data_IF_545780116283
#
_entry.id   IF_545780116283
#
_cell.length_a   1.000
_cell.length_b   1.000
_cell.length_c   1.000
_cell.angle_alpha   90.00
_cell.angle_beta   90.00
_cell.angle_gamma   90.00
#
_symmetry.space_group_name_H-M   'P 1'
#
loop_
_entity.id
_entity.type
_entity.pdbx_description
1 polymer ?
#
# COMPACT_ATOMS: atom_id res chain seq x y z
N UNK A 1 -25.14 -10.83 16.29
CA UNK A 1 -24.37 -11.17 15.14
C UNK A 1 -24.27 -10.53 13.81
N UNK A 2 -23.45 -9.48 13.92
CA UNK A 2 -23.48 -8.91 12.42
C UNK A 2 -23.19 -9.58 11.08
N UNK A 3 -23.43 -9.59 10.07
CA UNK A 3 -22.85 -10.24 8.74
C UNK A 3 -21.05 -10.31 9.13
N UNK A 4 -20.81 -11.04 8.79
CA UNK A 4 -18.87 -10.99 8.41
C UNK A 4 -19.21 -10.26 6.79
N UNK A 5 -17.82 -9.47 6.87
CA UNK A 5 -17.64 -8.84 5.97
C UNK A 5 -17.64 -6.91 5.78
N UNK A 6 -17.39 -6.48 6.85
CA UNK A 6 -18.14 -5.08 6.90
C UNK A 6 -16.67 -4.96 8.09
N UNK A 7 -15.85 -3.83 7.35
CA UNK A 7 -14.75 -3.29 8.45
C UNK A 7 -14.43 -1.63 8.13
N UNK A 8 -13.67 -1.03 8.49
CA UNK A 8 -13.03 -0.04 8.42
C UNK A 8 -11.75 0.53 9.30
N UNK A 9 -10.87 0.08 8.34
CA UNK A 9 -9.39 0.04 8.99
C UNK A 9 -8.47 1.06 8.75
N UNK A 10 -7.89 1.85 9.19
CA UNK A 10 -7.09 2.58 8.99
C UNK A 10 -5.66 2.63 9.40
N UNK A 11 -4.86 2.37 8.81
CA UNK A 11 -3.31 1.98 8.74
C UNK A 11 -2.50 3.22 8.46
N UNK A 12 -1.66 4.06 9.02
CA UNK A 12 -0.83 4.91 9.25
C UNK A 12 0.60 4.72 9.81
N UNK A 13 1.68 6.08 9.51
CA UNK A 13 2.72 6.22 9.82
C UNK A 13 4.01 7.14 9.01
N UNK A 14 5.15 7.79 9.52
CA UNK A 14 5.96 8.45 8.93
C UNK A 14 6.92 7.22 8.26
N UNK A 15 6.98 7.06 7.24
CA UNK A 15 8.07 6.53 6.45
C UNK A 15 9.13 7.73 6.10
N UNK A 16 10.22 7.05 6.21
CA UNK A 16 11.78 7.57 5.46
C UNK A 16 12.54 6.74 4.61
N UNK A 17 11.84 6.53 3.35
CA UNK A 17 13.00 5.65 2.43
C UNK A 17 14.48 6.31 2.16
N UNK A 18 15.71 5.42 2.81
CA UNK A 18 17.05 5.88 2.73
C UNK A 18 17.42 5.64 1.74
N UNK A 19 17.52 4.02 1.70
CA UNK A 19 17.76 3.27 0.46
C UNK A 19 16.62 2.67 -0.06
N UNK A 20 16.51 2.66 -1.68
CA UNK A 20 15.87 2.02 -2.82
C UNK A 20 16.21 1.90 -3.69
N UNK A 21 17.23 0.67 -3.90
CA UNK A 21 18.11 -0.02 -5.55
C UNK A 21 17.76 -1.63 -5.52
N UNK A 22 16.74 -1.08 -6.41
CA UNK A 22 15.75 -1.92 -7.25
C UNK A 22 17.50 -2.87 -8.30
N UNK A 23 16.69 -4.04 -8.20
CA UNK A 23 17.50 -4.72 -9.31
C UNK A 23 17.36 -4.25 -10.65
N UNK A 24 18.64 -4.25 -11.27
CA UNK A 24 18.58 -3.87 -12.49
C UNK A 24 18.03 -4.41 -13.42
N UNK A 25 16.50 -3.86 -14.12
CA UNK A 25 15.71 -4.75 -14.19
C UNK A 25 15.40 -4.22 -16.12
N UNK A 26 15.76 -4.83 -16.98
CA UNK A 26 15.13 -5.49 -18.13
C UNK A 26 13.60 -4.24 -18.40
N UNK A 27 14.20 -2.97 -19.57
CA UNK A 27 13.35 -1.72 -19.85
C UNK A 27 11.51 -2.31 -20.31
N UNK A 28 11.53 -3.81 -20.37
CA UNK A 28 10.08 -4.67 -20.31
C UNK A 28 9.36 -5.66 -19.21
N UNK A 29 10.07 -5.33 -18.17
CA UNK A 29 10.20 -6.53 -16.49
C UNK A 29 9.50 -5.43 -15.50
N UNK A 30 8.39 -6.46 -15.00
CA UNK A 30 7.46 -5.76 -13.68
C UNK A 30 7.70 -4.84 -12.86
N UNK A 31 7.09 -3.73 -12.71
CA UNK A 31 6.82 -2.74 -12.49
C UNK A 31 7.98 -3.15 -10.81
N UNK A 32 9.44 -2.44 -10.33
CA UNK A 32 10.21 -2.65 -8.77
C UNK A 32 9.48 -1.83 -8.50
N UNK A 33 8.91 -2.27 -7.01
CA UNK A 33 8.25 -1.98 -6.03
C UNK A 33 8.34 -1.98 -4.75
N UNK A 34 8.09 -1.74 -3.51
CA UNK A 34 8.15 -2.10 -2.18
C UNK A 34 6.84 -1.86 -1.36
N UNK A 35 6.45 -2.41 -0.91
CA UNK A 35 4.82 -2.55 0.10
C UNK A 35 5.50 -2.51 1.32
N UNK A 36 4.62 -0.86 1.92
CA UNK A 36 4.64 -0.49 2.91
C UNK A 36 3.96 -0.90 4.17
N UNK A 37 2.86 -0.24 3.74
CA UNK A 37 1.39 -1.06 4.93
C UNK A 37 0.70 -2.04 4.25
N UNK A 38 0.75 -2.88 4.26
CA UNK A 38 0.69 -4.08 3.68
C UNK A 38 -0.25 -5.01 4.57
N UNK A 39 -1.70 -5.23 4.11
CA UNK A 39 -2.75 -6.30 4.75
C UNK A 39 -2.83 -7.41 3.94
N UNK A 40 -2.77 -8.75 4.44
CA UNK A 40 -2.16 -9.94 4.35
C UNK A 40 -3.57 -11.19 4.75
N UNK A 41 -3.28 -12.08 4.26
CA UNK A 41 -4.17 -13.66 4.63
C UNK A 41 -2.92 -14.43 5.17
N UNK A 42 -2.47 -14.61 5.87
CA UNK A 42 -0.85 -15.89 5.89
C UNK A 42 -0.30 -15.06 4.57
N UNK A 43 0.49 -15.79 3.82
CA UNK A 43 1.48 -15.12 3.00
C UNK A 43 0.60 -13.97 1.68
N UNK A 44 -0.47 -14.29 1.16
CA UNK A 44 -1.14 -13.66 0.07
C UNK A 44 -1.64 -12.43 0.56
N UNK A 45 -1.29 -11.38 -0.35
CA UNK A 45 -1.58 -10.31 -0.31
C UNK A 45 -3.35 -10.17 -0.17
N UNK A 46 -3.57 -9.25 0.64
CA UNK A 46 -5.17 -8.52 0.76
C UNK A 46 -4.75 -7.26 -0.88
N UNK A 47 -4.10 -6.31 0.01
CA UNK A 47 -4.15 -4.77 -0.18
C UNK A 47 -2.99 -4.32 0.17
N UNK A 48 -1.87 -3.09 -0.36
CA UNK A 48 -0.64 -2.81 -0.10
C UNK A 48 -0.75 -1.16 -0.32
N UNK A 49 -0.19 -0.61 0.18
CA UNK A 49 0.50 0.74 -0.52
C UNK A 49 2.06 0.49 -0.43
N UNK A 50 2.28 0.81 -1.52
CA UNK A 50 3.80 0.58 -2.25
C UNK A 50 4.04 1.61 -2.47
N UNK A 51 5.66 1.75 -2.58
CA UNK A 51 6.72 2.76 -3.76
C UNK A 51 6.92 2.09 -4.90
N UNK A 52 6.48 2.46 -6.04
CA UNK A 52 7.14 2.08 -6.70
C UNK A 52 8.23 2.62 -7.99
N UNK A 53 8.94 2.30 -8.38
CA UNK A 53 9.84 2.60 -9.72
C UNK A 53 8.86 2.94 -10.56
N UNK A 54 9.68 4.21 -11.28
CA UNK A 54 8.12 4.60 -12.48
C UNK A 54 9.47 4.85 -13.27
N UNK A 55 9.13 4.73 -15.16
CA UNK A 55 10.25 5.03 -15.72
C UNK A 55 11.00 6.89 -15.51
N UNK A 56 12.02 6.84 -16.00
CA UNK A 56 13.13 7.92 -15.45
C UNK A 56 13.55 7.40 -14.36
N UNK A 57 13.57 6.62 -13.62
CA UNK A 57 13.60 6.80 -12.34
C UNK A 57 13.13 7.42 -11.33
N UNK A 58 11.96 7.82 -11.32
CA UNK A 58 10.99 8.83 -10.48
C UNK A 58 10.23 7.93 -9.54
N UNK A 59 10.12 7.96 -8.16
CA UNK A 59 9.56 7.16 -7.38
C UNK A 59 8.04 7.44 -7.10
N UNK A 60 7.24 6.97 -7.32
CA UNK A 60 5.74 6.95 -7.14
C UNK A 60 5.18 6.46 -6.10
N UNK A 61 4.09 6.63 -5.12
CA UNK A 61 3.33 6.20 -4.37
C UNK A 61 2.00 5.44 -5.40
N UNK A 62 1.51 4.34 -4.24
CA UNK A 62 0.16 3.52 -5.27
C UNK A 62 -0.39 2.42 -4.59
N UNK A 63 -1.30 1.56 -4.69
CA UNK A 63 -2.10 0.51 -4.52
C UNK A 63 -1.61 -0.46 -5.04
N UNK A 64 -1.82 -1.63 -4.61
CA UNK A 64 -2.02 -2.69 -4.96
C UNK A 64 -2.78 -3.96 -4.36
N UNK A 65 -3.81 -4.63 -4.80
CA UNK A 65 -4.62 -5.25 -4.13
C UNK A 65 -4.76 -6.82 -5.45
N UNK A 66 -5.23 -8.03 -4.52
CA UNK A 66 -5.18 -8.87 -5.02
C UNK A 66 -7.00 -9.01 -5.35
N UNK A 67 -7.01 -9.47 -6.53
CA UNK A 67 -8.69 -9.53 -6.77
C UNK A 67 -9.00 -10.56 -7.31
N UNK A 68 -10.12 -11.35 -7.79
CA UNK A 68 -10.78 -12.61 -7.62
C UNK A 68 -10.66 -12.66 -9.02
N UNK A 69 -10.75 -12.39 -9.81
CA UNK A 69 -10.34 -12.23 -11.55
C UNK A 69 -8.91 -12.51 -12.10
N UNK A 70 -8.18 -13.25 -11.07
CA UNK A 70 -6.65 -13.38 -10.98
C UNK A 70 -5.59 -12.88 -11.23
N UNK A 71 -6.16 -11.55 -11.15
CA UNK A 71 -5.32 -10.41 -11.18
C UNK A 71 -5.14 -9.08 -10.32
N UNK A 72 -3.78 -9.18 -9.97
CA UNK A 72 -3.21 -7.97 -9.51
C UNK A 72 -3.72 -6.54 -9.73
N UNK A 73 -4.61 -5.97 -9.72
CA UNK A 73 -5.48 -4.77 -9.16
C UNK A 73 -4.04 -3.76 -8.79
N UNK A 74 -4.27 -2.56 -9.52
CA UNK A 74 -3.48 -1.59 -9.42
C UNK A 74 -3.62 0.22 -9.54
N UNK A 75 -3.55 0.56 -8.71
CA UNK A 75 -3.73 2.06 -9.01
C UNK A 75 -2.34 3.23 -8.53
N UNK A 76 -2.04 3.79 -9.38
CA UNK A 76 -0.45 4.88 -9.01
C UNK A 76 -1.13 6.51 -8.86
N UNK A 77 -0.52 6.87 -7.94
CA UNK A 77 -0.41 8.18 -7.72
C UNK A 77 0.55 9.10 -8.71
N UNK A 78 0.13 10.54 -9.01
CA UNK A 78 1.34 11.24 -9.27
C UNK A 78 1.99 11.62 -8.32
N UNK A 79 1.71 11.54 -7.02
CA UNK A 79 2.92 11.78 -5.87
C UNK A 79 4.36 11.86 -5.78
N UNK A 80 4.97 12.07 -6.19
CA UNK A 80 6.73 11.82 -6.06
C UNK A 80 7.29 11.59 -4.42
N UNK A 81 7.70 10.38 -4.66
CA UNK A 81 8.57 10.26 -3.50
C UNK A 81 9.87 10.50 -3.01
N UNK A 82 10.36 11.53 -2.77
CA UNK A 82 11.19 11.80 -2.37
C UNK A 82 12.22 10.56 -1.12
N UNK A 83 14.12 10.52 -1.58
CA UNK A 83 14.67 9.89 -0.56
C UNK A 83 14.98 10.92 0.81
N UNK A 84 14.89 10.30 1.52
CA UNK A 84 15.93 10.98 3.08
C UNK A 84 14.79 12.18 3.52
N UNK A 85 13.41 12.05 2.84
CA UNK A 85 12.46 12.95 3.37
C UNK A 85 11.60 12.04 4.08
N UNK A 86 10.96 12.12 5.63
CA UNK A 86 10.02 11.80 5.92
C UNK A 86 8.27 12.39 5.59
N UNK A 87 8.02 11.15 5.09
CA UNK A 87 6.32 11.84 4.39
C UNK A 87 5.51 10.24 5.79
N UNK A 88 3.96 11.36 5.74
CA UNK A 88 3.34 10.49 6.68
C UNK A 88 2.37 9.93 5.70
N UNK A 89 2.44 8.31 5.30
CA UNK A 89 1.23 7.87 4.96
C UNK A 89 -0.25 7.22 5.59
N UNK A 90 -1.23 7.12 5.14
CA UNK A 90 -2.03 6.38 5.53
C UNK A 90 -2.90 6.13 4.66
N UNK A 91 -3.15 4.14 4.78
CA UNK A 91 -4.05 3.55 3.88
C UNK A 91 -5.16 3.43 5.08
N UNK A 92 -6.77 3.61 4.27
CA UNK A 92 -7.68 3.92 4.42
C UNK A 92 -8.53 2.86 3.89
N UNK A 93 -9.02 1.55 4.48
CA UNK A 93 -9.52 0.55 4.12
C UNK A 93 -11.52 0.75 4.20
N UNK A 94 -11.95 0.29 3.48
CA UNK A 94 -13.71 0.52 3.67
C UNK A 94 -14.46 -0.78 3.15
N UNK A 95 -15.11 -1.34 4.13
CA UNK A 95 -15.80 -2.56 3.10
C UNK A 95 -17.37 -1.87 3.39
N UNK A 96 -18.46 -1.61 2.41
CA UNK A 96 -19.67 -1.59 3.61
C UNK A 96 -20.76 -2.60 3.22
N UNK A 97 -20.01 -3.14 1.59
CA UNK A 97 -20.82 -4.46 1.50
C UNK A 97 -20.51 -5.49 1.68
N UNK A 98 -20.67 -6.55 0.81
CA UNK A 98 -20.17 -7.76 1.44
C UNK A 98 -18.91 -8.27 -0.11
N UNK A 99 -18.93 -7.61 -0.50
CA UNK A 99 -17.52 -8.45 -1.77
C UNK A 99 -16.67 -6.99 -2.19
N UNK A 100 -17.16 -5.65 -2.57
CA UNK A 100 -16.23 -4.71 -2.92
C UNK A 100 -16.22 -3.86 -1.53
N UNK A 101 -14.43 -3.89 -1.75
CA UNK A 101 -13.67 -3.24 -0.69
C UNK A 101 -12.88 -1.93 -1.65
N UNK A 102 -12.68 -1.04 -0.49
CA UNK A 102 -12.36 0.49 -1.30
C UNK A 102 -10.79 0.96 -0.48
N UNK A 103 -9.96 0.77 -0.94
CA UNK A 103 -8.43 1.55 -0.05
C UNK A 103 -8.52 2.83 -1.02
N UNK A 104 -7.47 3.24 -0.30
CA UNK A 104 -7.81 5.41 -0.14
C UNK A 104 -5.83 5.09 0.31
N UNK A 105 -5.17 5.41 -0.17
CA UNK A 105 -4.10 6.22 0.24
C UNK A 105 -3.98 7.84 0.58
N UNK A 106 -3.84 8.24 1.17
CA UNK A 106 -3.57 9.37 1.61
C UNK A 106 -2.26 9.80 2.07
N UNK A 107 -1.46 10.96 1.58
CA UNK A 107 0.13 11.28 1.73
C UNK A 107 -0.10 12.90 2.60
N UNK A 108 0.18 13.02 3.39
CA UNK A 108 0.95 14.21 4.04
C UNK A 108 1.72 15.12 3.32
N UNK A 109 0.62 16.09 3.31
CA UNK A 109 0.84 17.54 2.29
C UNK A 109 1.02 18.84 2.89
N UNK A 110 2.14 19.06 3.98
CA UNK A 110 2.07 20.23 4.66
C UNK A 110 1.42 20.47 5.72
N UNK A 111 0.95 19.26 6.62
CA UNK A 111 0.20 18.94 7.40
C UNK A 111 -1.24 18.76 7.29
N UNK A 112 -1.60 18.11 6.15
CA UNK A 112 -2.70 18.16 5.38
C UNK A 112 -2.87 16.94 4.87
N UNK A 113 -3.57 15.86 5.19
CA UNK A 113 -3.55 13.91 4.63
C UNK A 113 -4.34 14.51 3.20
N UNK A 114 -3.77 14.04 2.75
CA UNK A 114 -4.46 14.43 0.48
C UNK A 114 -4.65 13.61 0.09
N UNK A 115 -5.81 13.17 -0.27
CA UNK A 115 -6.29 12.00 -1.37
C UNK A 115 -5.50 11.74 -2.58
N UNK A 116 -4.47 10.83 -2.81
CA UNK A 116 -3.40 10.38 -3.56
C UNK A 116 -3.99 9.52 -4.77
N UNK A 117 -4.81 7.90 -4.36
CA UNK A 117 -4.94 7.37 -5.51
C UNK A 117 -6.23 6.34 -4.25
N UNK A 118 -6.96 6.18 -5.22
CA UNK A 118 -8.04 5.12 -4.52
C UNK A 118 -8.28 3.54 -4.96
N UNK A 119 -8.73 3.00 -4.56
CA UNK A 119 -8.73 1.40 -5.44
C UNK A 119 -9.81 0.53 -5.04
N UNK A 120 -11.01 0.41 -5.45
CA UNK A 120 -11.60 -0.67 -5.35
C UNK A 120 -11.10 -1.86 -5.86
N UNK A 121 -11.31 -3.31 -5.29
CA UNK A 121 -11.33 -4.73 -5.14
C UNK A 121 -12.33 -5.27 -4.83
N UNK A 122 -12.03 -6.93 -5.36
CA UNK A 122 -13.08 -7.44 -4.62
C UNK A 122 -12.23 -8.18 -3.47
N UNK A 123 -12.61 -7.65 -2.16
CA UNK A 123 -11.85 -8.59 -1.18
C UNK A 123 -12.07 -9.80 -0.41
N UNK A 124 -12.93 -10.89 -0.66
CA UNK A 124 -13.27 -11.96 -0.87
C UNK A 124 -12.65 -12.70 -1.75
N UNK A 125 -11.73 -12.55 -2.31
CA UNK A 125 -10.45 -13.36 -2.86
C UNK A 125 -9.97 -13.34 -1.51
N UNK A 126 -9.37 -12.70 -0.85
CA UNK A 126 -8.13 -12.50 0.18
C UNK A 126 -8.40 -11.20 0.94
N UNK A 127 -9.35 -11.66 1.95
CA UNK A 127 -9.79 -10.87 3.17
C UNK A 127 -8.50 -9.70 3.85
N UNK A 128 -8.62 -8.84 4.19
CA UNK A 128 -7.35 -8.38 5.22
C UNK A 128 -7.60 -8.76 6.61
N UNK A 129 -6.48 -9.20 6.99
CA UNK A 129 -6.31 -9.70 8.15
C UNK A 129 -5.13 -9.48 9.08
N UNK A 130 -4.41 -9.36 8.58
CA UNK A 130 -2.88 -9.06 9.54
C UNK A 130 -2.12 -7.64 8.60
N UNK A 131 -1.91 -6.53 9.42
CA UNK A 131 -1.44 -5.67 8.73
C UNK A 131 0.45 -6.00 9.28
N UNK A 132 0.91 -5.71 7.89
CA UNK A 132 2.90 -5.76 7.98
C UNK A 132 2.97 -4.49 7.72
N UNK A 133 3.49 -3.16 8.45
CA UNK A 133 4.31 -1.96 8.32
C UNK A 133 5.85 -2.18 8.42
N UNK A 134 6.23 -1.30 7.43
CA UNK A 134 7.74 -1.01 6.97
C UNK A 134 8.17 -1.79 5.57
N UNK A 135 9.16 -2.38 5.38
CA UNK A 135 9.33 -3.09 4.14
C UNK A 135 8.72 -4.48 4.19
N UNK A 136 7.12 -4.53 3.91
CA UNK A 136 6.32 -5.75 4.17
C UNK A 136 6.80 -6.67 2.92
N UNK A 137 7.05 -6.05 1.90
CA UNK A 137 7.65 -7.16 0.40
C UNK A 137 8.17 -6.46 -0.45
N UNK A 138 9.47 -6.89 -0.92
CA UNK A 138 10.78 -5.91 -1.27
C UNK A 138 10.96 -7.05 -2.54
N UNK A 139 11.42 -6.93 -3.60
CA UNK A 139 11.44 -8.07 -5.31
C UNK A 139 12.62 -8.61 -5.19
N UNK A 140 13.12 -9.95 -4.95
CA UNK A 140 14.60 -10.48 -5.03
C UNK A 140 15.45 -9.62 -5.86
N UNK A 141 16.63 -9.25 -5.15
CA UNK A 141 17.68 -8.67 -5.65
C UNK A 141 17.24 -7.24 -5.31
N UNK A 142 16.44 -6.88 -4.71
CA UNK A 142 16.36 -5.50 -4.51
C UNK A 142 17.14 -4.92 -3.14
N UNK A 143 17.49 -4.13 -2.79
CA UNK A 143 17.95 -3.68 -1.13
C UNK A 143 17.03 -2.41 -1.08
N UNK A 144 16.37 -2.38 0.33
CA UNK A 144 15.99 -1.32 0.70
C UNK A 144 15.59 -0.89 2.21
N UNK A 145 15.97 0.58 2.44
CA UNK A 145 16.36 0.91 3.70
C UNK A 145 14.77 1.94 4.16
N UNK A 146 13.98 2.05 5.25
CA UNK A 146 13.36 2.97 5.58
C UNK A 146 13.07 2.52 6.70
N UNK A 147 13.30 4.22 7.58
CA UNK A 147 13.05 4.42 8.63
C UNK A 147 11.24 4.07 8.82
N UNK A 148 10.85 4.10 9.82
CA UNK A 148 9.38 3.94 10.40
C UNK A 148 9.22 4.45 11.68
N UNK A 149 8.43 5.09 11.81
CA UNK A 149 7.94 6.06 13.10
C UNK A 149 6.19 6.17 13.04
N UNK A 150 6.17 6.30 14.02
CA UNK A 150 5.00 6.54 14.87
C UNK A 150 3.54 5.53 14.25
N UNK A 151 3.90 4.07 13.79
CA UNK A 151 2.60 3.15 13.55
C UNK A 151 1.86 3.28 14.46
N UNK A 152 0.77 3.75 13.77
CA UNK A 152 -0.67 3.13 14.65
C UNK A 152 -1.60 2.67 13.24
N UNK A 153 -2.51 1.49 14.07
CA UNK A 153 -3.85 1.41 13.18
C UNK A 153 -4.86 1.14 14.07
N UNK A 154 -5.58 1.53 13.05
CA UNK A 154 -7.41 1.89 14.18
C UNK A 154 -8.16 0.69 12.85
N UNK A 155 -9.21 0.22 13.99
CA UNK A 155 -10.66 -0.63 13.47
C UNK A 155 -11.56 0.24 13.96
N UNK A 156 -12.43 0.75 13.16
CA UNK A 156 -13.92 1.25 13.20
C UNK A 156 -14.84 0.48 12.72
N UNK A 157 -15.86 -0.03 13.31
CA UNK A 157 -17.25 -0.59 13.20
C UNK A 157 -18.22 0.28 12.69
N UNK A 158 -18.56 0.35 11.67
CA UNK A 158 -19.55 0.89 10.88
C UNK A 158 -20.38 0.91 11.11
#
# INVERSE_FOLDING_TARGET
>A
MLPAGRFEWIAEGWFKPTILKFAANDPDGPIDQIQLLRFQNGEDLSVAVRIIRHKGGLLLAGIVANDRDDGLKRANSSAVILLDEWLRWRLHLLQIGTRESTAVLYLDNDGVMEERVRLNWDSTAIEPSVLRAGIARLPAGAKATVLADELRVSEFFP
#
